data_IF_974541470597
#
_entry.id   IF_974541470597
#
_cell.length_a   1.000
_cell.length_b   1.000
_cell.length_c   1.000
_cell.angle_alpha   90.00
_cell.angle_beta   90.00
_cell.angle_gamma   90.00
#
_symmetry.space_group_name_H-M   'P 1'
#
loop_
_entity.id
_entity.type
_entity.pdbx_description
1 polymer ?
#
# COMPACT_ATOMS: atom_id res chain seq x y z
N UNK A 1 8.61 -14.29 23.80
CA UNK A 1 8.71 -13.63 25.36
C UNK A 1 7.28 -13.30 25.65
N UNK A 2 6.97 -13.90 27.12
CA UNK A 2 6.08 -12.91 27.54
C UNK A 2 6.49 -11.85 27.79
N UNK A 3 5.56 -10.34 27.87
CA UNK A 3 5.67 -9.50 27.87
C UNK A 3 5.81 -9.39 29.30
N UNK A 4 6.66 -7.99 29.80
CA UNK A 4 7.01 -8.15 31.46
C UNK A 4 5.96 -7.07 31.80
N UNK A 5 5.50 -7.87 32.78
CA UNK A 5 4.27 -6.96 33.51
C UNK A 5 5.14 -5.34 34.12
N UNK A 6 4.10 -4.18 33.65
CA UNK A 6 4.08 -3.13 34.26
C UNK A 6 4.18 -3.09 35.74
N UNK A 7 5.20 -2.17 36.54
CA UNK A 7 5.00 -2.47 37.86
C UNK A 7 5.32 -1.17 38.42
N UNK A 8 4.95 -0.70 39.81
CA UNK A 8 4.85 0.67 40.14
C UNK A 8 6.69 1.34 40.06
N UNK A 9 6.39 2.71 39.07
CA UNK A 9 7.48 3.09 39.25
C UNK A 9 7.74 4.93 40.36
N UNK A 10 8.15 4.52 41.12
CA UNK A 10 8.17 6.46 42.05
C UNK A 10 8.81 7.34 41.09
N UNK A 11 9.75 7.21 40.06
CA UNK A 11 9.53 8.14 39.58
C UNK A 11 8.75 8.67 38.29
N UNK A 12 7.67 8.02 37.77
CA UNK A 12 6.93 8.03 37.01
C UNK A 12 5.51 7.52 37.72
N UNK A 13 5.01 8.22 38.62
CA UNK A 13 3.82 7.07 39.29
C UNK A 13 2.60 7.46 38.52
N UNK A 14 1.37 6.86 39.00
CA UNK A 14 -0.08 6.17 38.24
C UNK A 14 -0.75 7.94 38.08
N UNK A 15 -0.31 8.99 38.76
CA UNK A 15 -0.92 10.07 38.74
C UNK A 15 -0.22 11.09 37.97
N UNK A 16 1.13 10.65 37.23
CA UNK A 16 1.96 11.34 36.67
C UNK A 16 1.48 12.13 35.33
N UNK A 17 0.13 11.82 34.72
CA UNK A 17 -0.55 12.56 33.57
C UNK A 17 -2.03 12.60 33.80
N UNK A 18 -2.13 13.64 33.48
CA UNK A 18 -3.82 13.72 33.76
C UNK A 18 -4.57 13.47 32.58
N UNK A 19 -3.92 13.71 31.27
CA UNK A 19 -4.44 13.21 30.17
C UNK A 19 -3.64 11.99 29.25
N UNK A 20 -4.16 11.24 28.15
CA UNK A 20 -3.28 10.04 27.40
C UNK A 20 -3.85 10.32 26.19
N UNK A 21 -3.19 10.79 25.01
CA UNK A 21 -3.69 10.77 23.70
C UNK A 21 -3.27 9.47 22.82
N UNK A 22 -4.02 9.17 22.31
CA UNK A 22 -3.84 7.97 21.71
C UNK A 22 -3.94 7.85 20.37
N UNK A 23 -3.05 8.40 19.84
CA UNK A 23 -3.00 7.86 18.39
C UNK A 23 -2.65 6.29 17.69
N UNK A 24 -3.28 6.40 16.84
CA UNK A 24 -3.92 5.15 15.84
C UNK A 24 -4.37 4.26 16.93
N UNK A 25 -5.31 4.33 17.77
CA UNK A 25 -5.47 4.02 19.11
C UNK A 25 -5.99 2.24 19.24
N UNK A 26 -6.22 1.56 17.81
CA UNK A 26 -7.22 1.02 17.24
C UNK A 26 -5.93 -0.69 17.07
N UNK A 27 -4.40 0.00 17.47
CA UNK A 27 -3.21 -0.56 17.61
C UNK A 27 -2.62 -0.70 18.88
N UNK A 28 -2.50 0.35 19.73
CA UNK A 28 -1.98 0.61 21.01
C UNK A 28 -3.24 0.30 22.03
N UNK A 29 -4.75 -0.12 21.94
CA UNK A 29 -5.98 -0.48 23.10
C UNK A 29 -5.41 -1.73 23.31
N UNK A 30 -4.29 -2.45 22.97
CA UNK A 30 -3.90 -4.03 23.00
C UNK A 30 -2.48 -5.09 23.82
N UNK A 31 -2.64 -5.78 23.92
CA UNK A 31 -1.60 -6.60 24.29
C UNK A 31 -0.34 -5.37 25.33
N UNK A 32 0.86 -5.72 24.76
CA UNK A 32 1.50 -4.69 25.95
C UNK A 32 1.41 -3.50 26.27
N UNK A 33 0.81 -2.41 25.36
CA UNK A 33 0.46 -1.35 25.52
C UNK A 33 -0.68 -0.94 26.27
N UNK A 34 -1.72 -2.00 26.17
CA UNK A 34 -2.67 -2.02 27.14
C UNK A 34 -1.97 -1.78 28.30
N UNK A 35 -1.35 -2.79 28.97
CA UNK A 35 -1.04 -2.72 30.12
C UNK A 35 -0.02 -1.17 30.44
N UNK A 36 0.08 -1.09 30.07
CA UNK A 36 1.02 0.83 29.84
C UNK A 36 -0.29 1.50 30.25
N UNK A 37 -1.07 1.69 29.36
CA UNK A 37 -2.87 2.82 29.38
C UNK A 37 -3.04 2.32 30.71
N UNK A 38 -3.33 1.07 31.24
CA UNK A 38 -4.19 0.57 32.55
C UNK A 38 -3.44 1.00 33.87
N UNK A 39 -2.01 1.35 33.65
CA UNK A 39 -1.25 1.71 34.63
C UNK A 39 -1.35 2.92 35.66
N UNK A 40 -1.69 4.01 34.49
CA UNK A 40 -2.02 5.35 34.47
C UNK A 40 -3.28 5.79 35.12
N UNK A 41 -3.53 6.64 36.04
CA UNK A 41 -4.85 7.19 36.33
C UNK A 41 -5.30 8.35 36.04
N UNK A 42 -5.71 8.47 34.59
CA UNK A 42 -5.55 8.92 33.42
C UNK A 42 -6.56 9.37 32.65
N UNK A 43 -7.18 10.33 32.03
CA UNK A 43 -7.98 9.96 30.84
C UNK A 43 -7.79 9.86 29.69
N UNK A 44 -7.97 9.33 28.81
CA UNK A 44 -7.81 8.39 27.69
C UNK A 44 -8.79 9.04 26.55
N UNK A 45 -7.91 9.86 25.24
CA UNK A 45 -8.37 10.01 24.22
C UNK A 45 -8.08 9.39 23.00
N UNK A 46 -8.68 8.28 22.64
CA UNK A 46 -8.11 7.43 21.23
C UNK A 46 -8.62 8.55 19.85
N UNK A 47 -7.26 8.43 19.40
CA UNK A 47 -7.56 9.03 18.14
C UNK A 47 -7.35 7.83 16.86
N UNK A 48 -8.46 7.65 15.83
CA UNK A 48 -7.70 6.81 14.59
C UNK A 48 -8.70 6.94 13.50
N UNK A 49 -8.40 6.88 12.28
CA UNK A 49 -8.72 6.75 10.82
C UNK A 49 -9.99 5.59 10.86
N UNK A 50 -9.53 4.49 11.48
CA UNK A 50 -10.09 3.15 11.30
C UNK A 50 -10.68 2.39 12.39
N UNK A 51 -11.33 3.30 12.94
CA UNK A 51 -11.96 2.06 14.20
C UNK A 51 -12.93 0.91 13.85
N UNK A 52 -12.62 0.00 15.00
CA UNK A 52 -13.24 -1.51 14.95
C UNK A 52 -14.08 -1.80 16.35
N UNK A 53 -14.51 -2.59 16.00
CA UNK A 53 -15.64 -3.04 17.15
C UNK A 53 -14.75 -2.93 18.80
N UNK A 54 -13.51 -3.57 18.90
CA UNK A 54 -12.51 -3.75 20.06
C UNK A 54 -12.51 -2.61 20.18
N UNK A 55 -12.23 -1.12 19.25
CA UNK A 55 -11.84 0.22 19.86
C UNK A 55 -13.05 0.95 20.24
N UNK A 56 -14.22 0.82 20.01
CA UNK A 56 -15.52 1.07 20.36
C UNK A 56 -15.48 0.86 21.93
N UNK A 57 -15.62 -0.88 21.99
CA UNK A 57 -15.86 -1.26 23.35
C UNK A 57 -14.54 -0.61 24.38
N UNK A 58 -13.50 -0.71 23.68
CA UNK A 58 -12.35 -0.11 24.66
C UNK A 58 -12.83 1.21 25.53
N UNK A 59 -13.11 1.83 24.97
CA UNK A 59 -13.81 3.40 25.27
C UNK A 59 -15.07 3.37 25.57
N UNK A 60 -15.68 2.22 25.77
CA UNK A 60 -17.04 2.08 26.14
C UNK A 60 -18.40 2.86 24.98
N UNK A 61 -17.77 2.81 23.66
CA UNK A 61 -18.72 3.21 22.72
C UNK A 61 -18.73 4.95 23.25
N UNK A 62 -18.21 5.55 23.84
CA UNK A 62 -17.87 6.72 23.58
C UNK A 62 -17.05 7.63 22.47
N UNK A 63 -17.78 7.78 21.53
CA UNK A 63 -17.58 8.46 20.35
C UNK A 63 -17.93 10.31 20.87
N UNK A 64 -17.10 10.55 20.87
CA UNK A 64 -16.99 12.27 20.82
C UNK A 64 -16.98 13.37 19.88
N UNK A 65 -16.15 12.42 18.85
CA UNK A 65 -16.20 13.07 17.20
C UNK A 65 -16.23 11.91 16.57
N UNK A 66 -16.96 12.11 15.24
CA UNK A 66 -16.81 11.60 14.12
C UNK A 66 -16.73 12.16 12.85
N UNK A 67 -16.17 12.44 12.07
CA UNK A 67 -15.69 13.07 10.60
C UNK A 67 -15.34 12.20 9.60
N UNK A 68 -16.30 10.85 9.18
CA UNK A 68 -16.38 9.86 8.07
C UNK A 68 -15.78 10.51 6.46
N UNK A 69 -15.74 9.48 5.72
CA UNK A 69 -14.59 9.80 4.07
C UNK A 69 -15.99 10.44 3.67
N UNK A 70 -17.45 10.18 3.86
CA UNK A 70 -18.32 10.66 2.71
C UNK A 70 -18.42 12.47 3.12
N UNK A 71 -18.63 12.97 4.42
CA UNK A 71 -18.08 14.19 5.32
C UNK A 71 -17.14 14.90 4.45
N UNK A 72 -16.13 14.26 4.86
CA UNK A 72 -14.44 14.67 3.70
C UNK A 72 -14.60 15.20 2.94
N UNK A 73 -15.37 14.43 2.40
CA UNK A 73 -15.81 14.45 0.57
C UNK A 73 -16.73 15.89 0.39
N UNK A 74 -17.69 15.89 0.97
CA UNK A 74 -18.75 16.75 0.76
C UNK A 74 -18.06 18.05 1.11
N UNK A 75 -17.12 18.35 2.49
CA UNK A 75 -16.60 19.27 2.74
C UNK A 75 -15.34 19.87 1.94
N UNK A 76 -14.82 19.05 0.69
CA UNK A 76 -13.82 19.05 -0.02
C UNK A 76 -12.18 18.98 0.35
N UNK A 77 -12.49 17.78 1.69
CA UNK A 77 -11.09 17.69 2.00
C UNK A 77 -10.58 16.26 1.67
N UNK A 78 -11.15 15.36 1.31
CA UNK A 78 -11.06 14.39 0.89
C UNK A 78 -11.78 14.70 -1.28
N UNK A 79 -11.22 13.97 -2.07
CA UNK A 79 -11.77 13.23 -3.02
C UNK A 79 -12.85 12.11 -3.55
N UNK A 80 -13.38 11.95 -4.08
CA UNK A 80 -14.43 10.22 -4.65
C UNK A 80 -12.54 9.82 -5.28
N UNK A 81 -13.24 8.62 -5.36
CA UNK A 81 -12.50 7.34 -5.99
C UNK A 81 -13.47 6.18 -6.38
N UNK A 82 -12.68 5.82 -7.83
CA UNK A 82 -13.48 4.97 -8.57
C UNK A 82 -12.68 3.32 -8.58
N UNK A 83 -13.64 2.36 -8.28
CA UNK A 83 -12.65 1.28 -8.00
C UNK A 83 -13.19 0.28 -9.18
N UNK A 84 -11.57 -0.15 -9.89
CA UNK A 84 -11.51 -1.19 -11.14
C UNK A 84 -10.87 -2.50 -10.92
N UNK A 85 -11.97 -3.37 -11.01
CA UNK A 85 -10.88 -4.70 -10.75
C UNK A 85 -10.69 -5.49 -12.19
N UNK A 86 -9.57 -6.00 -11.81
CA UNK A 86 -8.34 -6.73 -12.66
C UNK A 86 -8.77 -8.07 -12.52
N UNK A 87 -9.08 -8.85 -13.83
CA UNK A 87 -9.46 -10.04 -14.26
C UNK A 87 -8.60 -10.65 -14.44
N UNK A 88 -7.65 -11.58 -14.40
CA UNK A 88 -6.83 -12.53 -15.60
C UNK A 88 -7.40 -14.06 -15.36
N UNK A 89 -7.12 -14.56 -16.82
CA UNK A 89 -7.84 -15.83 -17.08
C UNK A 89 -7.21 -16.74 -15.69
N UNK A 90 -5.86 -16.64 -15.75
CA UNK A 90 -5.20 -17.59 -14.78
C UNK A 90 -5.66 -17.15 -13.14
N UNK A 91 -5.97 -16.07 -12.69
CA UNK A 91 -7.03 -15.90 -11.40
C UNK A 91 -8.29 -16.48 -11.39
N UNK A 92 -8.89 -16.87 -12.65
CA UNK A 92 -10.31 -17.56 -12.84
C UNK A 92 -9.78 -18.49 -12.96
N UNK A 93 -9.27 -19.47 -13.51
CA UNK A 93 -9.69 -20.60 -13.96
C UNK A 93 -8.20 -21.65 -13.39
N UNK A 94 -7.43 -20.90 -12.74
CA UNK A 94 -5.57 -21.86 -12.49
C UNK A 94 -5.02 -21.55 -13.31
N UNK A 95 -3.83 -22.33 -13.67
CA UNK A 95 -3.24 -22.56 -14.60
C UNK A 95 -2.44 -23.93 -14.21
N UNK A 96 -2.27 -25.08 -16.09
CA UNK A 96 -1.62 -25.45 -15.87
C UNK A 96 -0.33 -25.63 -16.38
N UNK A 97 1.01 -26.03 -15.65
CA UNK A 97 2.01 -26.18 -16.31
C UNK A 97 2.57 -27.38 -16.81
N UNK A 98 2.54 -27.67 -17.83
CA UNK A 98 3.44 -28.59 -18.79
C UNK A 98 4.12 -29.38 -18.78
N UNK A 99 4.28 -30.78 -18.71
CA UNK A 99 6.09 -31.27 -18.74
C UNK A 99 6.92 -30.42 -19.70
N UNK A 100 8.20 -30.58 -19.43
CA UNK A 100 9.05 -29.86 -20.27
C UNK A 100 8.82 -28.25 -20.05
N UNK A 101 8.27 -27.73 -19.32
CA UNK A 101 8.03 -26.05 -18.98
C UNK A 101 9.19 -26.12 -17.56
N UNK A 102 9.72 -24.71 -18.18
CA UNK A 102 10.92 -24.16 -17.70
C UNK A 102 10.22 -23.29 -16.18
N UNK A 103 10.03 -23.34 -14.96
CA UNK A 103 9.73 -22.31 -14.01
C UNK A 103 10.29 -21.79 -13.09
N UNK A 104 10.31 -20.63 -13.28
CA UNK A 104 11.01 -19.24 -12.28
C UNK A 104 10.61 -20.17 -11.22
N UNK A 105 11.86 -20.85 -10.02
CA UNK A 105 11.26 -21.23 -8.14
C UNK A 105 12.41 -19.99 -7.95
N UNK A 106 12.03 -19.67 -7.05
CA UNK A 106 12.30 -18.76 -5.52
C UNK A 106 12.78 -19.45 -4.56
N UNK A 107 14.46 -19.98 -3.59
CA UNK A 107 14.19 -21.10 -2.95
C UNK A 107 13.80 -19.91 -1.20
N UNK A 108 12.37 -19.96 -1.05
CA UNK A 108 12.09 -19.01 0.51
C UNK A 108 13.00 -18.61 1.19
N UNK A 109 14.24 -19.55 1.64
CA UNK A 109 14.94 -18.78 2.42
C UNK A 109 16.06 -17.60 2.33
N UNK A 110 16.62 -18.36 0.37
CA UNK A 110 17.84 -17.53 0.35
C UNK A 110 17.44 -16.68 -0.60
N UNK A 111 16.34 -17.11 -1.26
CA UNK A 111 15.84 -15.89 -2.20
C UNK A 111 16.33 -15.95 -3.56
N UNK A 112 17.40 -17.25 -3.72
CA UNK A 112 17.82 -17.21 -4.82
C UNK A 112 17.16 -18.06 -6.07
N UNK A 113 16.73 -17.27 -7.10
CA UNK A 113 16.39 -17.86 -8.10
C UNK A 113 16.69 -19.19 -9.09
N UNK A 114 16.07 -20.34 -9.23
CA UNK A 114 16.55 -21.31 -9.93
C UNK A 114 15.13 -21.62 -11.51
N UNK A 115 15.97 -22.44 -11.93
CA UNK A 115 14.68 -22.73 -13.12
C UNK A 115 14.86 -24.06 -12.92
N UNK A 116 13.52 -24.96 -12.73
CA UNK A 116 13.14 -26.41 -12.61
C UNK A 116 12.35 -26.41 -13.67
N UNK A 117 12.67 -27.48 -14.35
CA UNK A 117 12.02 -28.51 -15.32
C UNK A 117 10.98 -29.17 -14.67
N UNK A 118 9.47 -28.84 -15.35
CA UNK A 118 8.47 -29.70 -14.48
C UNK A 118 8.58 -31.17 -15.40
N UNK A 119 8.89 -32.07 -14.36
CA UNK A 119 8.63 -33.43 -14.87
C UNK A 119 7.03 -34.23 -15.36
N UNK A 120 6.44 -33.26 -14.60
CA UNK A 120 5.07 -33.88 -14.24
C UNK A 120 3.74 -32.86 -14.43
N UNK A 121 2.31 -33.06 -14.87
CA UNK A 121 2.01 -31.94 -15.08
C UNK A 121 1.33 -31.16 -13.90
N UNK A 122 1.37 -30.04 -13.83
CA UNK A 122 1.39 -29.44 -12.06
C UNK A 122 -0.24 -28.45 -13.10
N UNK A 123 -1.27 -28.50 -12.22
CA UNK A 123 -2.44 -27.70 -11.94
C UNK A 123 -2.56 -26.89 -10.63
N UNK A 124 -2.54 -25.68 -10.76
CA UNK A 124 -2.52 -24.81 -9.95
C UNK A 124 -3.61 -23.83 -9.92
N UNK A 125 -4.74 -23.92 -8.65
CA UNK A 125 -5.74 -23.14 -8.50
C UNK A 125 -4.90 -21.63 -8.56
N UNK A 126 -5.80 -20.79 -9.11
CA UNK A 126 -4.96 -19.20 -9.34
C UNK A 126 -4.84 -18.40 -7.67
N UNK A 127 -5.20 -19.07 -6.99
CA UNK A 127 -5.12 -18.64 -5.39
C UNK A 127 -3.38 -19.30 -4.95
N UNK A 128 -3.55 -20.53 -5.46
CA UNK A 128 -2.03 -21.36 -5.45
C UNK A 128 -1.19 -20.77 -5.89
N UNK A 129 -1.22 -20.33 -7.04
CA UNK A 129 -0.04 -19.85 -8.21
C UNK A 129 0.05 -18.64 -7.27
N UNK A 130 -0.98 -17.59 -7.08
CA UNK A 130 -0.44 -16.31 -6.14
C UNK A 130 0.35 -16.30 -4.99
N UNK A 131 0.35 -17.90 -4.43
CA UNK A 131 0.36 -17.59 -2.69
C UNK A 131 2.07 -18.01 -3.36
N UNK A 132 2.63 -19.02 -3.91
CA UNK A 132 3.67 -19.79 -4.04
C UNK A 132 4.68 -19.54 -5.05
N UNK A 133 4.26 -18.78 -6.56
CA UNK A 133 4.69 -18.73 -7.64
C UNK A 133 4.56 -17.05 -8.15
N UNK A 134 5.90 -16.43 -8.57
CA UNK A 134 5.57 -15.28 -9.12
C UNK A 134 5.73 -15.53 -10.25
N UNK A 135 4.09 -15.13 -11.18
CA UNK A 135 4.21 -15.57 -12.41
C UNK A 135 4.44 -13.91 -13.39
N UNK A 136 5.30 -13.89 -13.59
CA UNK A 136 5.73 -12.23 -14.39
C UNK A 136 4.73 -12.25 -15.85
N UNK A 137 3.81 -13.20 -16.29
CA UNK A 137 3.12 -13.11 -17.21
C UNK A 137 1.73 -12.54 -16.71
N UNK A 138 2.14 -13.36 -15.65
CA UNK A 138 0.18 -12.61 -14.36
C UNK A 138 0.45 -11.24 -14.43
N UNK A 139 1.62 -10.78 -14.13
CA UNK A 139 2.35 -9.73 -13.65
C UNK A 139 2.12 -8.25 -15.19
N UNK A 140 2.68 -9.28 -16.09
CA UNK A 140 2.77 -8.19 -17.42
C UNK A 140 1.30 -7.92 -17.98
N UNK A 141 0.48 -9.25 -17.46
CA UNK A 141 -0.99 -9.00 -18.27
C UNK A 141 -1.66 -7.78 -17.62
N UNK A 142 -1.53 -7.20 -16.08
CA UNK A 142 -1.95 -6.49 -15.16
C UNK A 142 -1.81 -5.28 -15.61
N UNK A 143 -0.19 -5.57 -15.51
CA UNK A 143 0.23 -4.02 -16.37
C UNK A 143 -0.29 -3.45 -17.43
N UNK A 144 -0.08 -4.20 -18.30
CA UNK A 144 -0.63 -4.30 -19.49
C UNK A 144 -1.94 -3.48 -19.84
N UNK A 145 -2.84 -4.25 -18.84
CA UNK A 145 -4.71 -3.83 -18.51
C UNK A 145 -4.53 -2.34 -18.01
N UNK A 146 -3.75 -1.94 -16.75
CA UNK A 146 -3.65 -0.68 -16.44
C UNK A 146 -3.23 0.34 -17.24
N UNK A 147 -2.16 0.32 -17.84
CA UNK A 147 -1.35 1.01 -18.97
C UNK A 147 -1.91 1.10 -20.32
N UNK A 148 -2.82 0.43 -20.77
CA UNK A 148 -3.74 0.59 -21.80
C UNK A 148 -5.29 1.43 -21.68
N UNK A 149 -5.40 1.17 -20.02
CA UNK A 149 -6.63 1.44 -19.61
C UNK A 149 -6.56 3.27 -18.80
N UNK A 150 -5.91 3.61 -18.68
CA UNK A 150 -4.97 4.90 -18.10
C UNK A 150 -5.74 5.70 -18.76
N UNK A 151 -5.34 6.02 -20.27
CA UNK A 151 -6.01 7.17 -21.08
C UNK A 151 -7.51 7.24 -21.05
N UNK A 152 -8.30 6.22 -21.24
CA UNK A 152 -9.71 5.87 -20.58
C UNK A 152 -10.11 6.65 -19.25
N UNK A 153 -9.69 6.05 -18.16
CA UNK A 153 -9.71 7.06 -16.99
C UNK A 153 -9.34 8.66 -16.94
N UNK A 154 -8.65 8.54 -17.58
CA UNK A 154 -7.34 10.24 -17.08
C UNK A 154 -7.32 11.30 -18.39
N UNK A 155 -8.63 11.23 -19.60
CA UNK A 155 -9.14 11.50 -21.08
C UNK A 155 -8.18 13.11 -20.86
N UNK A 156 -7.97 13.81 -19.99
CA UNK A 156 -7.75 15.13 -20.07
C UNK A 156 -5.97 14.91 -19.79
N UNK A 157 -5.54 13.86 -20.11
CA UNK A 157 -3.85 14.00 -19.75
C UNK A 157 -2.92 13.89 -20.36
N UNK A 158 -3.29 14.41 -21.81
CA UNK A 158 -2.48 14.42 -23.04
C UNK A 158 -2.36 16.08 -23.27
N UNK A 159 -0.70 15.88 -23.56
CA UNK A 159 -0.07 17.16 -23.84
C UNK A 159 -0.56 17.83 -25.12
N UNK A 160 -0.38 18.70 -25.07
CA UNK A 160 -0.25 19.46 -26.95
C UNK A 160 0.36 18.64 -27.96
N UNK A 161 1.12 17.68 -27.59
CA UNK A 161 1.75 17.08 -28.83
C UNK A 161 1.03 15.61 -28.70
N UNK A 162 0.14 15.35 -27.92
CA UNK A 162 -0.93 14.00 -28.44
C UNK A 162 -0.17 12.87 -26.92
N UNK A 163 0.80 13.39 -26.48
CA UNK A 163 1.59 12.21 -25.29
C UNK A 163 0.94 12.35 -24.39
N UNK A 164 0.62 11.09 -23.97
CA UNK A 164 -0.25 10.87 -22.44
C UNK A 164 0.50 10.83 -21.35
N UNK A 165 0.26 11.25 -20.25
CA UNK A 165 0.96 11.24 -19.42
C UNK A 165 0.59 10.84 -18.01
N UNK A 166 1.35 9.61 -17.39
CA UNK A 166 0.84 8.57 -16.87
C UNK A 166 0.75 9.44 -15.23
N UNK A 167 -0.41 9.28 -14.54
CA UNK A 167 -0.35 9.77 -13.23
C UNK A 167 0.16 8.82 -12.52
N UNK A 168 0.56 9.72 -10.86
CA UNK A 168 1.16 9.47 -10.08
C UNK A 168 0.36 8.11 -9.34
N UNK A 169 1.16 6.89 -9.77
CA UNK A 169 0.41 5.33 -9.31
C UNK A 169 1.63 4.64 -7.97
N UNK A 170 0.63 4.18 -6.79
CA UNK A 170 1.31 3.56 -5.88
C UNK A 170 0.75 2.12 -6.29
N UNK A 171 1.66 1.13 -6.48
CA UNK A 171 1.99 -0.26 -6.84
C UNK A 171 2.25 -0.92 -5.19
N UNK A 172 1.43 -1.77 -4.79
CA UNK A 172 1.40 -2.65 -3.46
C UNK A 172 1.81 -4.02 -3.52
N UNK A 173 3.03 -4.57 -3.81
CA UNK A 173 3.48 -5.49 -4.44
C UNK A 173 3.41 -6.75 -2.82
N UNK A 174 3.05 -7.96 -2.45
CA UNK A 174 3.68 -9.08 -2.18
C UNK A 174 4.89 -9.33 -1.12
N UNK A 175 5.65 -9.07 -1.70
CA UNK A 175 6.73 -9.13 -1.40
C UNK A 175 8.15 -8.42 -1.85
N UNK A 176 9.45 -8.45 -1.48
CA UNK A 176 10.65 -7.04 -2.25
C UNK A 176 10.53 -8.26 -3.37
N UNK A 177 10.96 -9.01 -3.53
CA UNK A 177 11.24 -9.62 -4.99
C UNK A 177 10.22 -9.49 -5.63
N UNK A 178 8.65 -9.83 -5.48
CA UNK A 178 7.58 -8.96 -6.69
C UNK A 178 7.76 -7.68 -7.24
N UNK A 179 8.22 -6.93 -5.87
CA UNK A 179 7.99 -5.83 -6.45
C UNK A 179 9.53 -5.21 -7.34
N UNK A 180 10.27 -5.93 -6.77
CA UNK A 180 11.58 -5.72 -8.37
C UNK A 180 10.88 -6.71 -9.59
N UNK A 181 9.81 -7.93 -10.06
CA UNK A 181 9.49 -8.44 -11.27
C UNK A 181 8.64 -7.32 -11.52
N UNK A 182 7.98 -6.39 -10.60
CA UNK A 182 6.77 -5.55 -10.79
C UNK A 182 7.85 -4.09 -11.72
N UNK A 183 8.86 -4.11 -10.77
CA UNK A 183 9.09 -2.80 -11.27
C UNK A 183 10.08 -2.59 -13.12
N UNK A 184 10.81 -4.26 -13.38
CA UNK A 184 11.40 -4.67 -14.53
C UNK A 184 10.18 -4.56 -15.13
N UNK A 185 9.09 -5.56 -15.08
CA UNK A 185 7.99 -5.12 -16.02
C UNK A 185 7.20 -3.98 -16.61
N UNK A 186 7.14 -3.55 -15.44
CA UNK A 186 6.46 -1.47 -15.64
C UNK A 186 7.51 -0.68 -16.68
N UNK A 187 8.60 -1.10 -16.33
CA UNK A 187 9.78 -0.45 -17.66
C UNK A 187 9.75 -0.69 -18.99
N UNK A 188 9.77 -1.93 -19.26
CA UNK A 188 9.51 -2.82 -20.01
C UNK A 188 8.42 -1.93 -20.72
N UNK A 189 7.01 -2.15 -20.06
CA UNK A 189 5.73 -1.88 -20.42
C UNK A 189 5.18 -0.61 -21.17
N UNK A 190 5.82 0.10 -20.41
CA UNK A 190 5.76 1.31 -20.45
C UNK A 190 6.81 2.26 -21.60
N UNK A 191 7.99 1.80 -21.88
CA UNK A 191 8.85 1.99 -22.84
C UNK A 191 9.83 2.88 -21.78
N UNK A 192 10.22 2.55 -20.37
CA UNK A 192 10.94 4.06 -19.79
C UNK A 192 11.57 3.34 -18.57
N UNK A 193 12.66 4.21 -18.46
CA UNK A 193 13.74 4.11 -17.55
C UNK A 193 14.16 3.74 -16.32
N UNK A 194 14.87 4.07 -15.59
CA UNK A 194 15.23 3.41 -14.03
C UNK A 194 14.50 4.90 -13.22
N UNK A 195 14.42 5.91 -13.92
CA UNK A 195 13.97 7.57 -13.47
C UNK A 195 12.40 7.39 -12.92
N UNK A 196 11.48 6.33 -13.98
CA UNK A 196 9.94 6.02 -13.92
C UNK A 196 9.49 5.59 -13.16
N UNK A 197 9.46 4.15 -12.61
CA UNK A 197 9.43 3.62 -11.61
C UNK A 197 10.54 3.30 -10.89
N UNK A 198 10.12 3.20 -9.12
CA UNK A 198 11.32 3.18 -7.99
C UNK A 198 10.23 1.98 -6.87
N UNK A 199 11.62 1.54 -6.18
CA UNK A 199 11.26 0.93 -5.51
C UNK A 199 11.38 1.59 -3.98
N UNK A 200 9.74 1.51 -3.42
CA UNK A 200 9.89 1.98 -2.09
C UNK A 200 9.96 0.77 -0.98
N UNK A 201 11.11 0.02 -0.47
CA UNK A 201 10.85 -0.58 0.44
C UNK A 201 12.55 -0.74 1.50
N UNK A 202 12.15 -1.03 2.81
CA UNK A 202 13.19 -1.22 3.63
C UNK A 202 14.69 -1.98 3.11
N UNK A 203 14.56 -2.32 2.08
CA UNK A 203 15.57 -2.93 1.30
C UNK A 203 16.01 -2.48 -0.14
N UNK A 204 15.37 -1.50 -0.35
CA UNK A 204 16.21 -0.66 -1.63
C UNK A 204 17.25 -0.29 -1.28
N UNK A 205 18.30 -0.06 -2.85
CA UNK A 205 19.55 -0.04 -2.77
C UNK A 205 19.77 1.93 -2.16
N UNK A 206 18.71 2.83 -3.03
CA UNK A 206 18.45 4.04 -2.42
C UNK A 206 17.77 4.12 -1.24
N UNK A 207 18.60 5.01 -0.39
CA UNK A 207 17.43 5.12 0.92
C UNK A 207 16.36 5.73 0.50
N UNK A 208 15.28 4.55 1.06
CA UNK A 208 13.68 4.71 0.94
C UNK A 208 13.43 6.12 1.04
N UNK A 209 13.61 6.62 2.12
CA UNK A 209 12.95 8.36 2.82
C UNK A 209 13.29 9.37 1.18
N UNK A 210 15.04 9.14 0.73
CA UNK A 210 15.07 10.14 -0.43
C UNK A 210 14.23 9.97 -1.65
N UNK A 211 13.90 8.56 -1.72
CA UNK A 211 13.16 7.92 -3.15
C UNK A 211 11.95 8.44 -2.92
N UNK A 212 11.17 8.29 -1.48
CA UNK A 212 9.73 8.64 -1.36
C UNK A 212 9.46 10.47 -1.42
N UNK A 213 10.47 11.44 -0.92
CA UNK A 213 10.61 12.70 -1.30
C UNK A 213 10.58 13.08 -2.84
N UNK A 214 11.00 12.42 -2.97
CA UNK A 214 11.02 12.46 -4.78
C UNK A 214 10.11 12.41 -5.31
N UNK A 215 9.41 11.05 -4.90
CA UNK A 215 7.81 10.49 -5.24
C UNK A 215 7.04 11.82 -5.28
N UNK A 216 6.88 12.44 -3.50
CA UNK A 216 5.88 13.29 -3.67
C UNK A 216 6.07 14.79 -4.02
N UNK A 217 7.50 15.20 -4.44
CA UNK A 217 8.13 16.70 -4.86
C UNK A 217 8.24 16.94 -6.57
N UNK A 218 9.04 15.67 -7.21
CA UNK A 218 9.51 15.84 -8.37
C UNK A 218 8.46 15.27 -8.98
N UNK A 219 8.67 15.30 -10.76
CA UNK A 219 7.88 14.91 -11.48
C UNK A 219 8.19 13.41 -11.52
N UNK A 220 9.38 13.23 -11.32
CA UNK A 220 10.02 11.53 -11.59
C UNK A 220 10.54 10.78 -9.75
N UNK A 221 9.99 10.15 -9.46
CA UNK A 221 9.57 8.61 -10.15
C UNK A 221 7.96 8.74 -10.52
N UNK A 222 7.26 8.57 -11.59
CA UNK A 222 5.84 8.43 -12.05
C UNK A 222 4.92 7.23 -10.99
N UNK A 223 5.77 6.32 -11.28
CA UNK A 223 5.34 4.85 -10.45
C UNK A 223 6.46 4.31 -9.35
N UNK A 224 5.90 4.33 -8.51
CA UNK A 224 6.72 3.47 -7.13
C UNK A 224 5.56 2.25 -6.85
N UNK A 225 6.49 1.75 -6.42
CA UNK A 225 6.48 0.11 -5.68
C UNK A 225 7.05 -0.02 -4.38
N UNK A 226 5.79 -0.46 -3.50
CA UNK A 226 6.19 -0.63 -2.40
C UNK A 226 5.12 -2.02 -1.46
N UNK A 227 5.69 -2.25 -0.28
CA UNK A 227 5.61 -3.87 0.37
C UNK A 227 4.78 -2.83 1.27
N UNK A 228 5.37 -2.61 2.35
CA UNK A 228 4.29 -2.34 3.39
C UNK A 228 4.84 -0.53 4.00
N UNK A 229 5.83 -0.16 3.34
CA UNK A 229 6.80 1.10 4.30
C UNK A 229 5.92 2.36 3.89
N UNK A 230 4.91 2.91 3.07
CA UNK A 230 3.94 3.62 2.87
C UNK A 230 2.72 3.71 3.74
N UNK A 231 2.63 2.38 4.56
CA UNK A 231 1.06 2.58 5.32
C UNK A 231 1.01 3.05 6.20
N UNK A 232 2.11 3.53 6.94
CA UNK A 232 1.33 4.96 7.86
C UNK A 232 2.54 5.98 7.93
N UNK A 233 1.97 7.44 7.98
CA UNK A 233 2.40 8.41 8.16
C UNK A 233 2.99 9.50 7.31
N UNK A 234 2.68 8.67 6.07
CA UNK A 234 3.63 9.29 4.48
C UNK A 234 2.21 10.14 3.73
N UNK A 235 2.17 11.19 3.90
CA UNK A 235 1.69 12.18 3.05
C UNK A 235 2.06 12.17 1.61
N UNK A 236 1.16 11.77 0.22
CA UNK A 236 1.56 12.09 -0.94
C UNK A 236 0.31 12.33 -1.42
N UNK A 237 -0.03 13.69 -1.70
CA UNK A 237 -0.30 14.32 -2.13
C UNK A 237 -1.19 14.36 -3.98
N UNK A 238 -0.22 14.48 -4.50
CA UNK A 238 -0.26 14.10 -5.82
C UNK A 238 -0.85 12.66 -6.50
N UNK A 239 -1.16 12.01 -5.42
CA UNK A 239 -1.50 10.52 -5.77
C UNK A 239 -2.47 9.51 -6.25
N UNK A 240 -3.23 9.62 -7.67
CA UNK A 240 -4.01 9.80 -7.95
C UNK A 240 -4.35 7.89 -8.27
N UNK A 241 -3.50 6.94 -8.69
CA UNK A 241 -3.75 5.57 -8.73
C UNK A 241 -3.52 4.83 -7.95
N UNK A 242 -3.76 3.91 -7.03
CA UNK A 242 -3.54 3.20 -6.15
C UNK A 242 -3.71 1.49 -7.13
N UNK A 243 -2.79 0.57 -6.78
CA UNK A 243 -2.83 -0.88 -7.91
C UNK A 243 -2.85 -1.34 -6.73
N UNK A 244 -3.15 -2.50 -6.05
CA UNK A 244 -3.05 -3.43 -5.12
C UNK A 244 -2.98 -4.55 -6.17
N UNK A 245 -1.81 -5.01 -5.97
CA UNK A 245 -1.22 -6.68 -6.36
C UNK A 245 -0.96 -7.32 -5.24
N UNK A 246 -1.31 -7.73 -4.78
CA UNK A 246 -1.97 -8.38 -3.15
C UNK A 246 -3.10 -8.58 -2.66
N UNK A 247 -3.11 -9.72 -2.04
CA UNK A 247 -4.45 -9.65 -0.93
C UNK A 247 -4.33 -8.82 0.10
N UNK A 248 -4.99 -8.48 0.11
CA UNK A 248 -5.16 -7.32 1.74
C UNK A 248 -6.28 -7.85 2.41
N UNK A 249 -5.72 -8.60 3.77
CA UNK A 249 -6.67 -9.23 4.64
C UNK A 249 -7.75 -8.26 5.62
N UNK A 250 -6.67 -7.40 6.01
CA UNK A 250 -7.25 -6.36 6.91
C UNK A 250 -8.11 -5.25 6.21
N UNK A 251 -9.41 -5.31 6.94
CA UNK A 251 -10.03 -3.97 6.29
C UNK A 251 -9.78 -2.92 7.12
N UNK A 252 -8.72 -2.22 8.21
CA UNK A 252 -8.19 -1.23 8.48
C UNK A 252 -6.99 -1.13 7.93
N UNK A 253 -6.35 -2.09 7.34
CA UNK A 253 -5.00 -1.84 6.31
C UNK A 253 -5.25 -1.39 4.90
N UNK A 254 -6.29 -2.21 4.58
CA UNK A 254 -6.96 -1.35 3.19
C UNK A 254 -7.47 -0.04 3.48
N UNK A 255 -7.91 0.32 4.28
CA UNK A 255 -8.75 1.54 4.70
C UNK A 255 -7.08 2.79 4.75
N UNK A 256 -6.58 2.79 5.47
CA UNK A 256 -5.16 3.42 5.44
C UNK A 256 -4.73 3.39 3.99
N UNK A 257 -4.54 1.89 3.28
CA UNK A 257 -3.50 2.30 2.20
C UNK A 257 -4.23 3.11 1.43
N UNK A 258 -6.18 2.91 0.89
CA UNK A 258 -6.91 3.69 -0.11
C UNK A 258 -6.57 5.03 0.38
N UNK A 259 -6.77 5.60 1.82
CA UNK A 259 -6.70 6.61 2.50
C UNK A 259 -5.38 7.58 1.80
N UNK A 260 -4.56 7.33 1.65
CA UNK A 260 -3.36 7.70 0.37
C UNK A 260 -3.85 8.28 -0.49
N UNK A 261 -4.43 7.96 -1.39
CA UNK A 261 -5.00 8.27 -2.81
C UNK A 261 -6.03 9.16 -2.92
N UNK A 262 -6.75 9.46 -1.40
CA UNK A 262 -8.27 10.24 -1.69
C UNK A 262 -7.49 11.84 -0.94
N UNK A 263 -6.41 12.16 -0.64
CA UNK A 263 -6.01 13.60 -0.80
C UNK A 263 -6.38 14.22 -1.32
N UNK A 264 -6.56 16.09 -1.41
CA UNK A 264 -6.86 16.58 -2.73
C UNK A 264 -5.75 17.69 -2.09
N UNK A 265 -5.36 17.36 -3.87
CA UNK A 265 -3.95 18.28 -4.00
C UNK A 265 -4.65 19.85 -4.87
N UNK A 266 -4.07 20.78 -4.44
CA UNK A 266 -4.43 22.29 -5.45
C UNK A 266 -3.96 21.96 -6.88
N UNK A 267 -4.43 22.52 -7.86
CA UNK A 267 -3.95 22.89 -9.65
C UNK A 267 -2.40 23.41 -9.37
N UNK A 268 -2.34 24.54 -8.67
CA UNK A 268 -1.02 25.16 -8.21
C UNK A 268 0.41 24.08 -7.38
N UNK A 269 -0.34 23.26 -7.17
CA UNK A 269 0.52 22.23 -5.88
C UNK A 269 1.04 21.15 -7.25
N UNK A 270 0.24 20.72 -7.82
CA UNK A 270 0.01 19.99 -9.38
C UNK A 270 1.12 20.29 -10.58
N UNK A 271 0.76 22.02 -10.62
CA UNK A 271 1.35 22.52 -11.54
C UNK A 271 3.32 22.93 -11.02
N UNK A 272 3.15 23.09 -9.86
CA UNK A 272 4.77 23.37 -9.15
C UNK A 272 5.67 22.06 -8.94
N UNK A 273 5.14 20.99 -9.78
CA UNK A 273 5.38 19.72 -9.19
C UNK A 273 5.60 18.97 -10.53
N UNK A 274 5.33 19.91 -12.08
CA UNK A 274 5.56 19.78 -13.18
C UNK A 274 4.68 18.51 -14.23
N UNK A 275 3.41 18.55 -13.04
CA UNK A 275 2.56 18.13 -13.68
C UNK A 275 1.36 19.10 -14.46
N UNK A 276 1.23 18.30 -15.58
CA UNK A 276 0.08 18.83 -16.30
C UNK A 276 -1.13 19.02 -15.97
N UNK A 277 -1.92 20.12 -15.95
CA UNK A 277 -3.36 19.36 -15.35
C UNK A 277 -4.63 19.34 -16.02
#
# INVERSE_FOLDING_TARGET
KEPVPVVYNEKIPIEFFDFIVIDECHRSIYNLWRQVLDYFDAFQVGLTATPDNRTFMYFNQNVVSDYGYEKAVVDGVLVPYNVFTIETKISKEGAAIGVGEQVDKRERLTRKKFWETVDEDISYSGKQLDKDIVNPSTIRSIVKAVRDNLPNMFPDRFDEHGNFEVPKMLIFAKSDSHAEDIIDIVREEFGEENKFCKKITYRSEEDPKSVLQQFRNDYYPRIAVTVDMIATGTDIRPLEVLLFMRDVKSRSYYEQMKGRGTRTCSVEELKAKGTPT
#
